data_IF_696119771120
#
_entry.id   IF_696119771120
#
_cell.length_a   1.000
_cell.length_b   1.000
_cell.length_c   1.000
_cell.angle_alpha   90.00
_cell.angle_beta   90.00
_cell.angle_gamma   90.00
#
_symmetry.space_group_name_H-M   'P 1'
#
loop_
_entity.id
_entity.type
_entity.pdbx_description
1 polymer ?
#
# COMPACT_ATOMS: atom_id res chain seq x y z
N UNK A 1 -1.94 -9.10 -9.62
CA UNK A 1 -2.52 -8.31 -9.22
C UNK A 1 -3.62 -7.17 -8.68
N UNK A 2 -3.80 -6.33 -9.81
CA UNK A 2 -4.83 -5.24 -9.45
C UNK A 2 -6.31 -6.05 -9.99
N UNK A 3 -6.45 -7.23 -10.38
CA UNK A 3 -7.52 -7.45 -10.78
C UNK A 3 -8.18 -8.39 -9.49
N UNK A 4 -7.23 -9.27 -8.89
CA UNK A 4 -7.34 -9.68 -7.47
C UNK A 4 -7.67 -8.24 -6.19
N UNK A 5 -7.21 -7.64 -6.16
CA UNK A 5 -7.48 -6.44 -5.47
C UNK A 5 -8.66 -5.66 -6.05
N UNK A 6 -9.31 -5.70 -6.65
CA UNK A 6 -10.39 -5.54 -7.40
C UNK A 6 -11.73 -6.26 -6.66
N UNK A 7 -11.52 -7.96 -7.57
CA UNK A 7 -11.96 -8.85 -6.97
C UNK A 7 -12.73 -8.83 -5.31
N UNK A 8 -11.30 -8.59 -4.43
CA UNK A 8 -11.12 -8.65 -3.21
C UNK A 8 -11.74 -7.51 -2.33
N UNK A 9 -12.07 -6.43 -3.17
CA UNK A 9 -13.03 -5.23 -2.68
C UNK A 9 -14.57 -5.36 -3.38
N UNK A 10 -14.42 -6.40 -3.88
CA UNK A 10 -16.10 -6.57 -4.11
C UNK A 10 -16.49 -7.66 -3.74
N UNK A 11 -16.21 -8.51 -3.16
CA UNK A 11 -15.87 -9.81 -2.68
C UNK A 11 -15.98 -9.99 -1.07
N UNK A 12 -14.92 -9.51 -0.56
CA UNK A 12 -14.66 -9.22 1.03
C UNK A 12 -15.75 -7.88 1.72
N UNK A 13 -16.65 -7.46 1.81
CA UNK A 13 -17.92 -6.77 1.56
C UNK A 13 -17.81 -6.75 3.24
N UNK A 14 -17.29 -7.51 3.97
CA UNK A 14 -16.27 -7.42 6.05
C UNK A 14 -15.39 -7.13 6.17
N UNK A 15 -14.90 -7.24 5.18
CA UNK A 15 -12.97 -6.26 5.34
C UNK A 15 -13.01 -4.96 5.16
N UNK A 16 -13.07 -4.36 5.77
CA UNK A 16 -12.79 -2.53 5.91
C UNK A 16 -11.39 -2.34 4.81
N UNK A 17 -10.11 -3.02 4.90
CA UNK A 17 -9.19 -2.08 4.69
C UNK A 17 -8.65 -3.79 3.85
N UNK A 18 -8.01 -3.18 2.63
CA UNK A 18 -6.90 -4.16 1.40
C UNK A 18 -5.63 -3.35 1.13
N UNK A 19 -5.08 -4.21 1.65
CA UNK A 19 -3.44 -3.28 1.93
C UNK A 19 -2.63 -3.88 0.24
N UNK A 20 -2.65 -2.66 -0.48
CA UNK A 20 -1.66 -2.67 -1.71
C UNK A 20 0.07 -3.08 -0.85
N UNK A 21 0.80 -3.56 -1.58
CA UNK A 21 2.23 -3.92 -1.14
C UNK A 21 3.36 -3.12 -2.40
N UNK A 22 3.14 -1.70 -1.62
CA UNK A 22 4.20 -1.48 -2.68
C UNK A 22 6.23 -1.62 -2.70
N UNK A 23 6.21 -2.45 -1.29
CA UNK A 23 7.49 -2.97 -1.32
C UNK A 23 7.69 -4.19 -2.26
N UNK A 24 6.44 -4.73 -2.99
CA UNK A 24 6.69 -6.09 -3.25
C UNK A 24 6.60 -5.62 -5.36
N UNK A 25 4.86 -5.07 -5.02
CA UNK A 25 4.90 -4.81 -6.37
C UNK A 25 5.56 -3.32 -7.00
N UNK A 26 5.90 -2.20 -6.28
CA UNK A 26 6.55 -1.29 -6.92
C UNK A 26 5.53 0.07 -6.31
N UNK A 27 6.22 1.12 -6.87
CA UNK A 27 5.32 2.52 -6.15
C UNK A 27 3.87 2.56 -7.54
N UNK A 28 4.40 2.52 -8.87
CA UNK A 28 3.34 2.67 -9.70
C UNK A 28 2.19 1.10 -9.61
N UNK A 29 2.68 0.20 -9.28
CA UNK A 29 1.69 -0.87 -9.39
C UNK A 29 0.63 -0.44 -7.96
N UNK A 30 1.44 -0.18 -6.94
CA UNK A 30 0.40 0.34 -5.59
C UNK A 30 -0.23 1.25 -6.03
N UNK A 31 0.22 2.49 -6.61
CA UNK A 31 -1.49 3.49 -7.20
C UNK A 31 -2.14 3.08 -8.13
N UNK A 32 -2.27 2.18 -8.87
CA UNK A 32 -2.72 1.63 -9.45
C UNK A 32 -3.82 0.21 -8.65
N UNK A 33 -3.57 -0.07 -7.54
CA UNK A 33 -4.25 -0.64 -6.33
C UNK A 33 -4.95 0.17 -5.84
N UNK A 34 -4.69 1.07 -5.63
CA UNK A 34 -5.26 2.16 -4.80
C UNK A 34 -6.66 2.14 -5.54
N UNK A 35 -6.05 2.61 -6.92
CA UNK A 35 -7.44 3.02 -8.01
C UNK A 35 -8.36 1.64 -7.76
N UNK A 36 -7.55 0.21 -8.10
CA UNK A 36 -8.22 -0.94 -7.87
C UNK A 36 -9.26 -1.36 -6.81
N UNK A 37 -9.57 -0.56 -5.47
CA UNK A 37 -10.08 -1.09 -4.29
C UNK A 37 -8.91 -0.89 -3.15
N UNK A 38 -7.34 -0.93 -2.84
CA UNK A 38 -6.68 -0.93 -1.87
C UNK A 38 -6.95 0.65 -1.60
N UNK A 39 -7.04 0.59 -0.18
CA UNK A 39 -7.25 1.40 0.69
C UNK A 39 -6.14 1.60 1.72
N UNK A 40 -4.72 0.71 1.71
CA UNK A 40 -3.95 0.82 2.82
C UNK A 40 -2.12 0.38 2.04
N UNK A 41 -1.41 1.47 2.15
CA UNK A 41 -0.22 1.37 1.91
C UNK A 41 0.62 0.72 2.46
N UNK A 42 0.61 0.24 3.58
CA UNK A 42 1.45 -0.92 5.05
C UNK A 42 2.83 -0.04 5.05
N UNK A 43 2.70 1.51 5.07
CA UNK A 43 3.54 2.17 6.04
C UNK A 43 4.81 2.27 5.06
N UNK A 44 5.53 3.00 5.96
CA UNK A 44 6.90 3.63 5.51
C UNK A 44 8.11 2.65 5.71
N UNK A 45 8.00 1.34 6.34
CA UNK A 45 8.94 0.06 6.82
C UNK A 45 10.60 0.56 6.43
N UNK A 46 11.28 -0.03 7.97
CA UNK A 46 12.38 0.70 8.13
C UNK A 46 13.32 -0.04 7.45
N UNK A 47 13.12 -1.56 7.61
CA UNK A 47 14.11 -2.47 7.42
C UNK A 47 13.30 -3.78 7.04
N UNK A 48 13.51 -4.07 5.80
CA UNK A 48 12.98 -5.15 5.02
C UNK A 48 14.16 -6.42 4.59
N UNK A 49 14.47 -7.07 5.68
CA UNK A 49 14.99 -7.89 5.92
C UNK A 49 14.85 -9.19 4.82
N UNK A 50 13.35 -9.25 5.09
CA UNK A 50 12.91 -10.99 4.13
C UNK A 50 12.95 -10.62 2.66
N UNK A 51 12.32 -9.08 1.79
CA UNK A 51 12.08 -9.64 0.89
C UNK A 51 13.70 -9.05 0.00
N UNK A 52 14.45 -8.55 0.33
CA UNK A 52 15.80 -7.86 0.48
C UNK A 52 16.71 -9.88 0.48
N UNK A 53 16.39 -10.78 1.20
CA UNK A 53 16.61 -11.64 0.92
C UNK A 53 16.50 -12.91 -0.07
N UNK A 54 14.96 -12.48 -0.55
CA UNK A 54 14.45 -13.03 -1.70
C UNK A 54 14.92 -12.16 -2.94
N UNK A 55 15.63 -11.46 -2.80
CA UNK A 55 16.54 -10.50 -3.80
C UNK A 55 15.43 -9.16 -4.42
N UNK A 56 14.68 -8.99 -3.62
CA UNK A 56 14.57 -7.20 -3.72
C UNK A 56 15.30 -6.37 -3.84
N UNK A 57 15.11 -5.18 -4.40
CA UNK A 57 16.24 -4.46 -4.45
C UNK A 57 14.68 -2.50 -3.90
N UNK A 58 15.38 -1.83 -3.39
CA UNK A 58 14.89 -0.44 -2.99
C UNK A 58 13.87 -0.68 -1.91
N UNK A 59 13.29 -1.87 -1.30
CA UNK A 59 12.63 -1.95 -0.23
C UNK A 59 12.86 -1.75 1.38
N UNK A 60 13.54 -0.64 1.32
CA UNK A 60 14.37 -0.30 2.71
C UNK A 60 13.67 0.51 3.22
N UNK A 61 12.93 1.40 2.39
CA UNK A 61 11.98 2.76 3.06
C UNK A 61 11.19 3.43 2.23
N UNK A 62 10.10 3.90 2.72
CA UNK A 62 9.53 4.71 1.45
C UNK A 62 9.18 6.25 2.30
N UNK A 63 9.43 6.81 2.26
CA UNK A 63 9.39 8.53 2.30
C UNK A 63 8.07 9.23 2.92
N UNK A 64 7.24 9.30 4.45
CA UNK A 64 5.66 9.99 4.55
C UNK A 64 5.76 11.24 3.38
N UNK A 65 6.50 11.80 3.03
CA UNK A 65 6.12 12.96 1.69
C UNK A 65 5.98 12.06 0.53
N UNK A 66 6.68 10.86 0.45
CA UNK A 66 6.25 10.38 -0.98
C UNK A 66 5.18 9.67 -0.86
N UNK A 67 4.81 8.40 0.20
CA UNK A 67 3.40 8.27 0.48
C UNK A 67 2.26 8.84 -0.07
N UNK A 68 2.71 10.73 0.52
CA UNK A 68 1.70 11.26 0.48
C UNK A 68 1.26 11.58 -1.15
N UNK A 69 2.45 12.28 -1.82
CA UNK A 69 2.69 12.42 -3.99
C UNK A 69 1.74 11.20 -3.92
N UNK A 70 2.21 9.90 -3.80
CA UNK A 70 1.61 8.81 -4.47
C UNK A 70 0.17 8.36 -4.62
N UNK A 71 -0.48 8.89 -3.19
CA UNK A 71 -1.76 8.79 -3.07
C UNK A 71 -2.72 9.80 -3.56
N UNK A 72 -1.83 11.14 -3.60
CA UNK A 72 -2.58 12.30 -3.82
C UNK A 72 -2.53 12.49 -5.25
N UNK A 73 -1.33 11.91 -6.41
CA UNK A 73 -1.46 12.07 -7.84
C UNK A 73 -2.53 11.13 -7.87
N UNK A 74 -3.16 9.81 -7.35
CA UNK A 74 -4.17 9.47 -8.02
C UNK A 74 -5.58 9.80 -7.04
N UNK A 75 -5.71 10.66 -6.30
CA UNK A 75 -6.75 11.83 -6.02
C UNK A 75 -6.81 10.78 -4.69
N UNK A 76 -6.58 10.34 -3.71
CA UNK A 76 -7.14 9.58 -2.59
C UNK A 76 -5.54 10.49 -1.41
N UNK A 77 -7.08 10.95 -0.31
CA UNK A 77 -6.04 11.03 0.90
C UNK A 77 -5.51 10.05 1.35
N UNK A 78 -4.09 10.75 1.93
CA UNK A 78 -3.04 9.51 2.55
C UNK A 78 -3.36 10.61 4.27
N UNK A 79 -4.11 9.31 5.09
CA UNK A 79 -3.76 9.18 6.22
C UNK A 79 -2.87 8.34 7.36
N UNK A 80 -2.34 8.98 8.45
CA UNK A 80 -2.02 8.05 9.25
C UNK A 80 -2.94 7.43 10.55
N UNK A 81 -2.59 6.35 10.29
CA UNK A 81 -3.25 4.92 11.43
C UNK A 81 -1.99 4.36 12.18
N UNK A 82 -2.95 3.90 13.46
CA UNK A 82 -2.81 3.09 14.42
C UNK A 82 -2.59 1.80 13.86
N UNK A 83 -1.96 0.64 14.58
CA UNK A 83 -2.32 -1.10 14.26
C UNK A 83 -3.70 -1.64 13.68
N UNK A 84 -4.34 -0.95 15.08
CA UNK A 84 -5.81 -1.26 15.31
C UNK A 84 -6.87 -0.43 14.44
N UNK A 85 -6.32 0.75 13.19
CA UNK A 85 -6.78 1.37 11.95
C UNK A 85 -7.33 2.39 12.36
N UNK A 86 -7.01 2.97 14.04
CA UNK A 86 -7.29 4.39 14.28
C UNK A 86 -6.73 5.72 13.63
N UNK A 87 -7.44 6.48 13.42
CA UNK A 87 -6.60 7.56 12.70
C UNK A 87 -6.10 8.43 14.03
N UNK A 88 -4.42 8.64 13.02
CA UNK A 88 -3.72 9.92 13.85
C UNK A 88 -3.76 11.19 13.47
#
# INVERSE_FOLDING_TARGET
>A
DLLMVAISRLFLDNFKNIQVSWVKEGIKLAQLGLIAGGNDLGGTMFEESISKGAGATNTDYLDPAEMQRVAEDVGRPLRRRTTLYELL
#
